data_IF_533468227457
#
_entry.id   IF_533468227457
#
_cell.length_a   1.000
_cell.length_b   1.000
_cell.length_c   1.000
_cell.angle_alpha   90.00
_cell.angle_beta   90.00
_cell.angle_gamma   90.00
#
_symmetry.space_group_name_H-M   'P 1'
#
loop_
_entity.id
_entity.type
_entity.pdbx_description
1 polymer ?
#
# COMPACT_ATOMS: atom_id res chain seq x y z
N UNK A 1 -21.13 1.93 13.86
CA UNK A 1 -20.69 0.88 14.39
C UNK A 1 -19.43 0.37 14.08
N UNK A 2 -19.66 -0.26 12.65
CA UNK A 2 -18.19 -0.63 11.08
C UNK A 2 -17.28 0.54 11.32
N UNK A 3 -17.69 1.72 10.89
CA UNK A 3 -16.87 2.41 10.73
C UNK A 3 -15.71 2.60 11.91
N UNK A 4 -16.46 2.45 13.49
CA UNK A 4 -15.18 2.93 14.09
C UNK A 4 -14.30 1.84 14.41
N UNK A 5 -14.84 0.57 14.22
CA UNK A 5 -13.97 -0.35 14.19
C UNK A 5 -13.17 -0.64 12.97
N UNK A 6 -13.16 -0.15 11.64
CA UNK A 6 -12.43 0.31 10.71
C UNK A 6 -11.19 1.07 11.44
N UNK A 7 -11.97 2.22 11.65
CA UNK A 7 -11.00 3.54 12.41
C UNK A 7 -9.68 2.89 13.27
N UNK A 8 -10.18 2.28 14.08
CA UNK A 8 -9.16 1.45 15.49
C UNK A 8 -8.41 0.65 14.64
N UNK A 9 -8.74 -0.37 13.53
CA UNK A 9 -7.79 -1.07 12.85
C UNK A 9 -6.64 -0.40 12.05
N UNK A 10 -6.61 0.81 11.30
CA UNK A 10 -6.27 1.93 11.45
C UNK A 10 -5.31 2.29 11.85
N UNK A 11 -5.72 3.28 13.22
CA UNK A 11 -4.71 3.35 13.98
C UNK A 11 -3.54 2.33 14.80
N UNK A 12 -4.19 0.85 15.25
CA UNK A 12 -3.55 0.05 15.61
C UNK A 12 -2.32 -0.51 14.47
N UNK A 13 -2.61 -0.67 12.70
CA UNK A 13 -1.55 -0.40 12.31
C UNK A 13 -0.40 0.51 11.77
N UNK A 14 -1.05 1.87 12.49
CA UNK A 14 -0.06 2.98 11.97
C UNK A 14 0.75 3.34 13.02
N UNK A 15 -0.05 2.43 14.79
CA UNK A 15 1.63 2.13 15.77
C UNK A 15 2.43 1.20 15.51
N UNK A 16 1.89 0.14 14.97
CA UNK A 16 2.87 -1.34 14.47
C UNK A 16 3.70 -1.06 13.72
N UNK A 17 3.26 0.01 12.56
CA UNK A 17 4.10 -0.14 11.39
C UNK A 17 5.92 0.67 12.03
N UNK A 18 5.73 1.69 13.12
CA UNK A 18 6.78 2.43 13.29
C UNK A 18 8.15 1.18 13.91
N UNK A 19 7.91 0.27 15.10
CA UNK A 19 8.44 -0.91 15.19
C UNK A 19 9.07 -1.85 14.38
N UNK A 20 7.87 -2.03 13.08
CA UNK A 20 7.83 -2.82 12.22
C UNK A 20 8.65 -2.43 11.21
N UNK A 21 8.89 -0.97 10.64
CA UNK A 21 10.23 -0.28 9.51
C UNK A 21 11.21 -0.54 10.74
N UNK A 22 11.37 -0.50 11.64
CA UNK A 22 12.83 -0.36 12.41
C UNK A 22 13.26 -1.81 12.12
N UNK A 23 12.63 -2.94 12.49
CA UNK A 23 13.01 -4.24 12.66
C UNK A 23 13.18 -4.65 11.07
N UNK A 24 12.45 -4.52 9.81
CA UNK A 24 12.92 -5.19 8.57
C UNK A 24 13.78 -4.16 7.87
N UNK A 25 13.97 -2.52 8.19
CA UNK A 25 14.58 -1.84 7.70
C UNK A 25 16.23 -2.25 8.17
N UNK A 26 16.38 -2.70 9.38
CA UNK A 26 18.02 -3.25 10.05
C UNK A 26 18.29 -4.64 9.89
N UNK A 27 17.28 -5.54 9.02
CA UNK A 27 17.35 -6.63 8.12
C UNK A 27 17.69 -6.63 7.35
N UNK A 28 17.18 -5.20 6.44
CA UNK A 28 17.18 -5.53 4.98
C UNK A 28 18.88 -3.89 4.56
N UNK A 29 19.17 -3.34 5.46
CA UNK A 29 20.37 -2.76 5.52
C UNK A 29 20.56 -2.64 7.17
N UNK A 30 21.63 -3.37 8.35
CA UNK A 30 21.77 -3.36 9.11
C UNK A 30 22.82 -1.91 9.25
N UNK A 31 23.15 -1.67 10.65
CA UNK A 31 24.00 -0.53 10.71
C UNK A 31 25.36 -0.77 11.31
N UNK A 32 26.06 -0.32 10.21
CA UNK A 32 27.29 -0.51 10.32
C UNK A 32 28.48 0.54 11.12
N UNK A 33 27.95 1.61 10.79
CA UNK A 33 28.99 2.90 10.56
C UNK A 33 28.54 3.13 12.41
N UNK A 34 29.46 4.18 12.82
CA UNK A 34 29.05 4.55 14.75
C UNK A 34 28.13 5.55 14.61
N UNK A 35 27.10 5.54 15.45
CA UNK A 35 26.10 6.56 15.57
C UNK A 35 26.36 7.53 16.15
N UNK A 36 26.24 9.14 14.98
CA UNK A 36 26.71 10.29 16.28
C UNK A 36 25.12 10.18 16.76
N UNK A 37 25.13 10.65 18.54
CA UNK A 37 24.80 10.92 18.94
C UNK A 37 24.48 12.32 19.20
N UNK A 38 24.72 13.01 18.81
CA UNK A 38 24.90 14.87 18.76
C UNK A 38 23.88 15.21 17.83
N UNK A 39 22.00 15.19 18.33
CA UNK A 39 21.27 15.97 17.52
C UNK A 39 20.82 17.06 18.21
N UNK A 40 21.56 18.05 17.27
CA UNK A 40 21.27 19.06 17.14
C UNK A 40 19.73 19.98 16.14
N UNK A 41 18.85 19.95 16.78
CA UNK A 41 17.45 20.15 16.18
C UNK A 41 17.82 21.95 15.98
N UNK A 42 17.11 21.95 14.44
CA UNK A 42 17.09 23.71 13.90
C UNK A 42 15.96 23.87 15.12
N UNK A 43 16.14 25.21 15.69
CA UNK A 43 14.62 25.88 16.00
C UNK A 43 14.19 26.76 14.69
N UNK A 44 14.53 26.71 13.15
CA UNK A 44 14.20 27.02 12.47
C UNK A 44 12.83 26.78 11.68
N UNK A 45 11.51 27.09 12.01
CA UNK A 45 10.01 26.94 11.21
C UNK A 45 9.43 26.36 12.46
N UNK A 46 9.60 26.21 13.54
CA UNK A 46 8.22 26.56 14.24
C UNK A 46 6.91 27.49 14.14
N UNK A 47 5.87 27.65 13.43
CA UNK A 47 5.20 28.37 12.90
C UNK A 47 4.64 29.53 13.72
N UNK A 48 4.61 30.76 13.71
CA UNK A 48 4.70 31.47 14.08
C UNK A 48 3.96 31.89 15.48
N UNK A 49 2.35 31.22 15.51
CA UNK A 49 1.15 31.35 16.11
C UNK A 49 0.34 30.42 15.61
N UNK A 50 -0.94 29.83 16.57
CA UNK A 50 -1.44 28.95 16.06
C UNK A 50 -2.33 29.08 15.06
N UNK A 51 -2.36 30.03 14.86
CA UNK A 51 -3.44 30.83 13.22
C UNK A 51 -3.12 30.51 12.08
N UNK A 52 -1.06 30.94 12.07
CA UNK A 52 -0.20 30.61 10.91
C UNK A 52 -0.39 28.95 11.00
N UNK A 53 -0.23 28.18 12.09
CA UNK A 53 0.05 26.60 11.99
C UNK A 53 -1.38 26.61 11.49
N UNK A 54 -2.88 26.86 11.61
CA UNK A 54 -3.99 26.34 10.87
C UNK A 54 -3.88 26.83 9.74
N UNK A 55 -3.54 27.65 9.38
CA UNK A 55 -3.38 28.29 7.71
C UNK A 55 -2.40 27.47 6.77
N UNK A 56 -1.00 27.41 7.59
CA UNK A 56 0.14 26.53 6.53
C UNK A 56 -0.69 24.80 6.64
N UNK A 57 -1.00 24.73 7.65
CA UNK A 57 -1.86 23.34 7.76
C UNK A 57 -2.99 22.88 6.98
N UNK A 58 -4.06 24.17 6.63
CA UNK A 58 -5.20 23.92 6.05
C UNK A 58 -4.61 24.10 4.22
N UNK A 59 -3.38 24.72 3.94
CA UNK A 59 -3.04 25.34 2.36
C UNK A 59 -2.11 23.99 2.21
N UNK A 60 -1.26 23.35 2.76
CA UNK A 60 -0.58 21.98 2.60
C UNK A 60 -1.63 20.75 2.33
N UNK A 61 -2.54 20.40 3.22
CA UNK A 61 -3.84 20.16 3.39
C UNK A 61 -4.44 19.85 1.84
N UNK A 62 -5.02 21.14 1.32
CA UNK A 62 -5.23 20.91 -0.03
C UNK A 62 -4.65 20.74 -1.00
N UNK A 63 -3.38 21.06 -0.84
CA UNK A 63 -2.31 20.89 -1.91
C UNK A 63 -2.58 19.44 -1.87
N UNK A 64 -2.24 18.38 -0.74
CA UNK A 64 -2.05 16.86 -0.74
C UNK A 64 -3.42 16.72 -1.17
N UNK A 65 -4.86 17.40 -1.29
CA UNK A 65 -5.79 16.90 -1.61
C UNK A 65 -6.32 16.69 -2.75
N UNK A 66 -5.76 17.50 -3.22
CA UNK A 66 -6.03 17.74 -4.97
C UNK A 66 -5.08 16.79 -6.06
N UNK A 67 -3.32 16.54 -5.01
CA UNK A 67 -2.82 15.92 -5.79
C UNK A 67 -3.07 14.36 -5.29
N UNK A 68 -3.96 13.57 -4.96
CA UNK A 68 -4.48 13.03 -4.36
C UNK A 68 -5.90 12.32 -5.28
N UNK A 69 -6.37 13.69 -5.54
CA UNK A 69 -7.38 13.33 -6.72
C UNK A 69 -7.17 13.05 -7.92
N UNK A 70 -6.19 13.77 -8.23
CA UNK A 70 -5.29 13.68 -9.95
C UNK A 70 -4.70 12.55 -10.00
N UNK A 71 -3.93 11.89 -8.72
CA UNK A 71 -3.40 10.69 -8.87
C UNK A 71 -4.28 9.20 -9.16
N UNK A 72 -5.29 9.56 -8.23
CA UNK A 72 -6.41 8.01 -8.25
C UNK A 72 -7.04 8.46 -9.65
N UNK A 73 -7.27 9.84 -10.38
CA UNK A 73 -7.59 9.67 -11.41
C UNK A 73 -7.08 9.02 -12.48
N UNK A 74 -5.66 9.66 -12.65
CA UNK A 74 -4.65 8.89 -13.49
C UNK A 74 -4.55 7.11 -13.07
N UNK A 75 -4.29 6.74 -12.08
CA UNK A 75 -4.44 5.43 -11.53
C UNK A 75 -5.48 4.76 -12.14
N UNK A 76 -6.64 4.79 -11.80
CA UNK A 76 -7.74 4.28 -12.52
C UNK A 76 -8.07 4.54 -13.34
N UNK A 77 -7.86 5.54 -14.49
CA UNK A 77 -8.19 5.56 -16.44
C UNK A 77 -7.08 4.59 -16.79
N UNK A 78 -5.64 4.14 -16.06
CA UNK A 78 -4.44 3.77 -16.32
C UNK A 78 -5.07 2.18 -16.29
N UNK A 79 -5.39 1.79 -14.73
CA UNK A 79 -5.70 0.35 -14.77
C UNK A 79 -6.80 -0.06 -15.63
N UNK A 80 -7.94 0.42 -16.01
CA UNK A 80 -8.68 0.38 -16.91
C UNK A 80 -8.32 -0.07 -18.28
N UNK A 81 -7.74 1.46 -18.63
CA UNK A 81 -7.00 1.25 -19.91
C UNK A 81 -6.18 -0.19 -20.01
N UNK A 82 -5.36 -0.56 -19.05
CA UNK A 82 -4.44 -2.17 -19.06
C UNK A 82 -5.71 -2.87 -19.03
N UNK A 83 -6.56 -3.17 -18.36
CA UNK A 83 -7.36 -4.27 -18.45
C UNK A 83 -8.02 -4.37 -19.83
N UNK A 84 -8.33 -3.37 -20.26
CA UNK A 84 -9.14 -3.08 -22.20
C UNK A 84 -7.96 -3.89 -22.71
N UNK A 85 -7.04 -3.69 -22.65
CA UNK A 85 -5.93 -4.12 -23.72
C UNK A 85 -5.37 -5.74 -22.96
N UNK A 86 -5.27 -6.13 -21.93
CA UNK A 86 -5.40 -7.56 -21.31
C UNK A 86 -6.68 -8.44 -21.92
N UNK A 87 -7.60 -7.62 -21.68
CA UNK A 87 -9.46 -8.02 -22.40
C UNK A 87 -9.06 -8.59 -23.69
N UNK A 88 -8.47 -7.54 -24.36
CA UNK A 88 -8.68 -7.72 -26.24
C UNK A 88 -7.28 -9.11 -26.17
N UNK A 89 -6.34 -9.00 -25.71
CA UNK A 89 -5.21 -10.20 -25.76
C UNK A 89 -5.44 -11.13 -25.16
N UNK A 90 -6.51 -11.39 -24.11
CA UNK A 90 -7.49 -12.67 -23.25
C UNK A 90 -8.48 -12.69 -24.51
N UNK A 91 -9.03 -12.30 -24.99
CA UNK A 91 -9.98 -12.84 -26.17
C UNK A 91 -9.08 -13.00 -27.48
N UNK A 92 -8.68 -12.58 -27.59
CA UNK A 92 -7.57 -13.42 -29.20
C UNK A 92 -7.05 -14.70 -28.89
N UNK A 93 -6.56 -14.63 -27.63
CA UNK A 93 -5.62 -16.02 -26.71
C UNK A 93 -6.65 -16.74 -26.44
N UNK A 94 -5.91 -17.98 -25.56
CA UNK A 94 -7.23 -18.58 -24.71
C UNK A 94 -6.99 -18.47 -22.99
N UNK A 95 -6.56 -17.54 -22.94
CA UNK A 95 -6.00 -16.67 -21.57
C UNK A 95 -7.48 -16.40 -20.52
N UNK A 96 -8.43 -15.76 -21.55
CA UNK A 96 -9.46 -16.00 -20.81
C UNK A 96 -10.44 -16.75 -20.02
N UNK A 97 -10.24 -17.95 -20.92
CA UNK A 97 -10.67 -19.42 -20.44
C UNK A 97 -9.64 -20.12 -19.49
N UNK A 98 -8.31 -19.98 -19.59
CA UNK A 98 -8.21 -20.53 -18.49
C UNK A 98 -7.94 -19.69 -17.19
N UNK A 99 -7.54 -18.50 -17.19
CA UNK A 99 -8.68 -17.53 -15.99
C UNK A 99 -9.70 -18.06 -15.29
N UNK A 100 -10.71 -17.84 -16.05
CA UNK A 100 -12.30 -18.50 -15.52
C UNK A 100 -12.01 -19.83 -14.80
N UNK A 101 -11.17 -20.79 -15.86
CA UNK A 101 -11.11 -21.89 -15.38
C UNK A 101 -9.96 -22.43 -13.74
N UNK A 102 -9.26 -21.03 -13.79
CA UNK A 102 -7.82 -21.24 -12.61
C UNK A 102 -7.90 -20.43 -11.57
N UNK A 103 -8.96 -19.26 -11.92
CA UNK A 103 -9.11 -17.82 -10.52
C UNK A 103 -10.71 -17.88 -10.58
N UNK A 104 -10.89 -16.93 -9.59
CA UNK A 104 -11.91 -16.70 -9.36
C UNK A 104 -12.54 -15.36 -10.46
N UNK A 105 -11.56 -15.01 -11.33
CA UNK A 105 -11.91 -13.90 -12.20
C UNK A 105 -12.67 -14.76 -13.13
N UNK A 106 -13.14 -13.81 -14.28
CA UNK A 106 -13.79 -14.29 -14.98
C UNK A 106 -13.25 -13.63 -16.78
N UNK A 107 -12.33 -12.83 -16.86
CA UNK A 107 -11.27 -12.68 -17.75
C UNK A 107 -9.95 -12.06 -17.10
N UNK A 108 -9.03 -12.22 -18.22
CA UNK A 108 -7.74 -11.71 -18.12
C UNK A 108 -7.84 -10.37 -17.39
N UNK A 109 -7.57 -9.76 -16.45
CA UNK A 109 -7.10 -8.91 -16.21
C UNK A 109 -6.03 -8.19 -15.19
N UNK A 110 -5.27 -6.99 -15.11
CA UNK A 110 -4.15 -6.68 -14.49
C UNK A 110 -4.52 -7.44 -12.62
N UNK A 111 -5.69 -6.92 -11.92
CA UNK A 111 -6.33 -7.83 -10.61
C UNK A 111 -5.89 -9.84 -10.87
N UNK A 112 -6.10 -10.02 -11.95
CA UNK A 112 -6.10 -11.75 -12.45
C UNK A 112 -4.37 -12.05 -12.06
N UNK A 113 -3.58 -11.26 -12.20
CA UNK A 113 -2.38 -11.27 -12.60
C UNK A 113 -1.70 -11.25 -11.83
N UNK A 114 -1.76 -9.98 -10.56
CA UNK A 114 -1.55 -9.71 -9.59
C UNK A 114 -1.80 -10.52 -8.60
N UNK A 115 -2.88 -10.83 -8.65
CA UNK A 115 -3.75 -12.09 -7.50
C UNK A 115 -3.02 -13.10 -7.64
N UNK A 116 -2.61 -13.74 -8.82
CA UNK A 116 -1.57 -15.04 -9.10
C UNK A 116 -0.81 -14.76 -8.92
N UNK A 117 0.05 -13.67 -8.96
CA UNK A 117 1.79 -13.52 -8.79
C UNK A 117 2.02 -13.41 -7.30
N UNK A 118 0.97 -12.41 -6.64
CA UNK A 118 0.92 -12.30 -5.06
C UNK A 118 0.41 -13.56 -4.04
N UNK A 119 -0.17 -14.15 -4.74
CA UNK A 119 -1.06 -15.43 -3.35
C UNK A 119 -0.29 -16.54 -2.95
N UNK A 120 0.59 -16.62 -3.40
CA UNK A 120 1.44 -17.55 -2.46
C UNK A 120 2.01 -16.70 -1.35
N UNK A 121 2.25 -15.74 -1.16
CA UNK A 121 2.86 -14.43 -0.49
C UNK A 121 1.41 -14.08 0.64
N UNK A 122 0.21 -14.72 -0.06
CA UNK A 122 -0.75 -14.26 1.24
C UNK A 122 -1.12 -15.70 1.71
N UNK A 123 -0.91 -16.35 1.01
CA UNK A 123 -0.83 -17.83 1.68
C UNK A 123 -0.02 -17.89 3.16
N UNK A 124 0.88 -17.28 2.36
CA UNK A 124 2.14 -17.82 3.86
C UNK A 124 2.14 -16.88 4.67
N UNK A 125 1.30 -15.79 5.01
CA UNK A 125 0.78 -14.37 5.57
C UNK A 125 -0.30 -15.23 6.30
N UNK A 126 -1.11 -16.37 5.99
CA UNK A 126 -2.22 -16.88 6.84
C UNK A 126 -3.32 -16.39 6.54
N UNK A 127 -3.46 -16.04 4.72
CA UNK A 127 -4.67 -15.98 4.40
C UNK A 127 -5.48 -17.52 3.55
N UNK A 128 -7.06 -17.37 3.63
CA UNK A 128 -7.45 -18.56 3.58
C UNK A 128 -7.75 -19.01 2.09
N UNK A 129 -7.27 -19.74 1.53
CA UNK A 129 -6.90 -19.79 -0.01
C UNK A 129 -7.92 -19.64 -0.74
N UNK A 130 -9.08 -19.68 -0.40
CA UNK A 130 -10.50 -18.58 -0.95
C UNK A 130 -10.38 -16.84 -1.22
N UNK A 131 -9.38 -16.55 -0.50
CA UNK A 131 -9.47 -14.66 -0.34
C UNK A 131 -7.84 -14.84 -1.15
N UNK A 132 -7.28 -15.69 -0.72
CA UNK A 132 -5.42 -15.51 -2.08
C UNK A 132 -5.38 -14.70 -2.81
N UNK A 133 -6.21 -15.47 -3.60
CA UNK A 133 -5.98 -14.15 -5.38
C UNK A 133 -6.65 -12.96 -4.67
N UNK A 134 -7.84 -12.46 -4.46
CA UNK A 134 -8.49 -11.38 -3.94
C UNK A 134 -7.25 -10.87 -3.32
N UNK A 135 -6.94 -10.94 -2.07
CA UNK A 135 -5.38 -10.29 -0.78
C UNK A 135 -4.46 -9.71 -1.83
N UNK A 136 -4.03 -10.40 -3.04
CA UNK A 136 -2.87 -10.67 -3.58
C UNK A 136 -3.03 -9.64 -4.36
N UNK A 137 -4.14 -9.20 -5.50
CA UNK A 137 -4.76 -8.19 -5.75
C UNK A 137 -4.21 -6.92 -5.46
N UNK A 138 -4.70 -6.86 -4.16
CA UNK A 138 -4.94 -5.45 -3.03
C UNK A 138 -3.34 -5.18 -3.07
N UNK A 139 -2.47 -6.34 -2.21
CA UNK A 139 -1.08 -5.97 -2.19
C UNK A 139 -0.59 -5.85 -3.75
N UNK A 140 -1.01 -6.23 -4.68
CA UNK A 140 -0.11 -5.58 -6.38
C UNK A 140 -1.06 -4.40 -6.51
N UNK A 141 -1.96 -3.93 -6.41
CA UNK A 141 -2.71 -2.66 -6.57
C UNK A 141 -1.99 -1.73 -5.90
N UNK A 142 -2.10 -1.88 -4.68
CA UNK A 142 -1.29 -1.28 -3.73
C UNK A 142 0.41 -0.85 -4.30
N UNK A 143 1.20 -1.45 -4.55
CA UNK A 143 2.39 -1.38 -5.08
C UNK A 143 2.55 -0.64 -6.36
N UNK A 144 1.75 -1.20 -7.29
CA UNK A 144 1.83 -0.50 -8.89
C UNK A 144 0.91 0.49 -9.05
N UNK A 145 0.10 1.11 -8.19
CA UNK A 145 -0.59 1.81 -8.03
C UNK A 145 -0.49 2.85 -6.81
N UNK A 146 -1.44 2.89 -5.70
CA UNK A 146 -1.01 3.25 -4.23
C UNK A 146 -2.43 2.02 -3.29
N UNK A 147 -2.12 2.21 -2.14
CA UNK A 147 -3.18 2.32 -1.27
C UNK A 147 -4.02 2.61 -1.38
N UNK A 148 -4.66 3.98 -1.32
CA UNK A 148 -5.42 4.35 -1.73
C UNK A 148 -6.25 3.94 -2.74
N UNK A 149 -6.03 3.45 -3.86
CA UNK A 149 -6.97 2.54 -4.82
C UNK A 149 -6.97 1.21 -4.53
N UNK A 150 -5.96 0.60 -3.83
CA UNK A 150 -6.43 -0.45 -2.99
C UNK A 150 -7.72 -0.77 -2.06
N UNK A 151 -7.77 0.27 -1.69
CA UNK A 151 -8.57 0.89 -0.01
C UNK A 151 -9.84 1.24 -1.19
N UNK A 152 -10.06 1.30 -2.39
CA UNK A 152 -10.98 1.86 -3.29
C UNK A 152 -11.89 0.27 -3.53
N UNK A 153 -10.83 -0.70 -4.06
CA UNK A 153 -11.17 -2.25 -4.19
C UNK A 153 -11.76 -3.01 -3.30
N UNK A 154 -10.80 -2.56 -2.38
CA UNK A 154 -11.19 -3.52 -0.79
C UNK A 154 -12.66 -2.76 -0.47
N UNK A 155 -13.14 -2.16 -0.61
CA UNK A 155 -14.56 -1.50 -0.55
C UNK A 155 -15.27 -2.33 -1.15
N UNK A 156 -14.71 -2.80 -2.34
CA UNK A 156 -16.05 -3.34 -3.41
C UNK A 156 -16.10 -4.95 -2.96
N UNK A 157 -14.35 -5.05 -2.79
CA UNK A 157 -14.39 -6.83 -2.31
C UNK A 157 -15.05 -6.84 -0.87
N UNK A 158 -15.67 -6.07 0.17
CA UNK A 158 -16.06 -6.33 0.94
C UNK A 158 -17.23 -6.60 1.13
N UNK A 159 -18.14 -5.84 0.20
CA UNK A 159 -19.51 -6.65 -0.81
C UNK A 159 -19.68 -7.34 -0.62
N UNK A 160 -20.97 -7.96 -0.23
CA UNK A 160 -21.41 -9.19 0.08
C UNK A 160 -21.98 -9.45 -1.49
N UNK A 161 -22.75 -8.19 -2.17
CA UNK A 161 -23.72 -8.39 -3.39
C UNK A 161 -22.40 -8.29 -4.33
N UNK A 162 -21.22 -8.55 -3.99
CA UNK A 162 -20.57 -8.24 -5.76
C UNK A 162 -20.44 -9.50 -5.53
N UNK A 163 -19.96 -10.44 -6.94
CA UNK A 163 -19.67 -11.26 -7.74
C UNK A 163 -18.48 -11.85 -7.09
N UNK A 164 -17.52 -11.09 -6.72
CA UNK A 164 -16.13 -11.11 -6.39
C UNK A 164 -15.95 -10.50 -4.61
N UNK A 165 -16.21 -10.79 -4.42
CA UNK A 165 -16.02 -10.63 -2.01
C UNK A 165 -14.85 -11.82 -1.59
N UNK A 166 -13.96 -10.73 -0.72
CA UNK A 166 -13.75 -11.65 0.60
C UNK A 166 -14.71 -12.70 1.21
N UNK A 167 -14.19 -13.40 1.30
CA UNK A 167 -15.13 -15.17 1.88
C UNK A 167 -15.08 -15.01 3.88
N UNK A 168 -13.99 -14.21 4.14
CA UNK A 168 -13.37 -14.02 5.19
C UNK A 168 -13.57 -12.50 5.97
N UNK A 169 -14.25 -12.46 7.34
CA UNK A 169 -13.70 -11.17 8.04
C UNK A 169 -12.46 -10.88 8.10
N UNK A 170 -11.90 -11.59 8.80
CA UNK A 170 -10.23 -11.74 8.89
C UNK A 170 -9.41 -11.50 8.04
N UNK A 171 -9.99 -11.82 6.34
CA UNK A 171 -9.00 -11.11 5.16
C UNK A 171 -9.26 -9.85 4.91
N UNK A 172 -10.17 -9.47 5.39
CA UNK A 172 -10.80 -7.82 5.55
C UNK A 172 -10.18 -6.67 6.57
N UNK A 173 -10.65 -7.41 7.63
CA UNK A 173 -9.29 -7.22 8.84
C UNK A 173 -7.85 -7.00 8.27
N UNK A 174 -7.32 -8.17 7.92
CA UNK A 174 -5.74 -7.97 7.45
C UNK A 174 -5.49 -7.27 6.01
N UNK A 175 -6.56 -7.16 5.32
CA UNK A 175 -6.58 -5.71 4.31
C UNK A 175 -5.88 -4.69 4.48
N UNK A 176 -6.81 -4.44 5.56
CA UNK A 176 -6.79 -3.01 6.21
C UNK A 176 -5.36 -2.79 6.97
N UNK A 177 -4.56 -3.96 7.54
CA UNK A 177 -3.13 -3.59 8.12
C UNK A 177 -2.52 -3.42 6.64
N UNK A 178 -2.92 -4.44 5.71
CA UNK A 178 -1.84 -4.70 4.46
C UNK A 178 -1.76 -3.45 3.75
N UNK A 179 -2.97 -2.79 3.61
CA UNK A 179 -3.14 -1.28 3.27
C UNK A 179 -2.43 -0.36 3.52
N UNK A 180 -2.80 -0.39 4.71
CA UNK A 180 -1.95 0.37 5.73
C UNK A 180 -0.49 0.26 6.04
N UNK A 181 0.02 2.02 4.87
CA UNK A 181 1.27 2.10 4.68
C UNK A 181 1.87 2.45 2.91
N UNK A 182 2.38 3.79 3.36
CA UNK A 182 2.72 4.27 1.35
C UNK A 182 3.49 3.78 0.70
N UNK A 183 3.62 2.48 0.68
CA UNK A 183 4.72 1.37 0.22
C UNK A 183 4.57 0.60 -1.05
N UNK A 184 4.95 1.92 -2.17
CA UNK A 184 4.60 2.01 -3.58
C UNK A 184 5.81 2.42 -4.66
N UNK A 185 5.20 2.07 -5.61
CA UNK A 185 6.84 2.88 -6.73
C UNK A 185 6.84 4.58 -7.00
N UNK A 186 5.20 5.28 -6.51
CA UNK A 186 4.74 6.52 -6.87
C UNK A 186 5.96 7.13 -5.30
N UNK A 187 5.89 6.21 -4.08
CA UNK A 187 5.98 6.90 -3.23
C UNK A 187 7.61 6.81 -3.20
N UNK A 188 8.67 6.05 -3.97
CA UNK A 188 10.12 6.29 -3.96
C UNK A 188 10.11 7.94 -4.50
N UNK A 189 9.63 8.39 -6.07
CA UNK A 189 10.09 10.07 -6.16
C UNK A 189 9.31 10.89 -5.34
N UNK A 190 8.08 10.49 -4.50
CA UNK A 190 7.43 11.30 -3.40
C UNK A 190 9.55 11.95 -2.46
N UNK A 191 9.54 10.79 -1.58
CA UNK A 191 10.48 10.80 -0.91
C UNK A 191 11.74 11.66 -1.23
N UNK A 192 12.43 10.96 -2.63
CA UNK A 192 13.36 11.88 -2.88
C UNK A 192 13.13 13.29 -3.45
N UNK A 193 11.85 13.57 -3.72
CA UNK A 193 11.68 14.58 -3.65
C UNK A 193 11.01 16.06 -2.09
N UNK A 194 10.62 15.13 -1.90
CA UNK A 194 10.10 15.42 -0.32
C UNK A 194 11.50 15.69 0.65
N UNK A 195 12.06 14.60 1.17
CA UNK A 195 13.44 14.52 2.11
C UNK A 195 14.63 15.01 1.20
N UNK A 196 14.78 14.81 -0.25
CA UNK A 196 15.49 15.53 -1.03
C UNK A 196 15.33 17.42 -1.01
N UNK A 197 14.37 17.97 -0.71
CA UNK A 197 13.96 19.06 -0.54
C UNK A 197 14.61 19.49 0.74
N UNK A 198 14.81 18.66 1.94
CA UNK A 198 15.34 19.23 3.25
C UNK A 198 17.18 18.69 3.02
N UNK A 199 17.36 17.70 2.68
CA UNK A 199 18.64 17.13 2.68
C UNK A 199 19.04 17.24 0.78
N UNK A 200 19.61 17.85 0.20
CA UNK A 200 19.83 18.32 -1.50
C UNK A 200 20.63 16.99 -1.85
N UNK A 201 21.76 17.01 -1.09
CA UNK A 201 23.09 15.61 -1.14
C UNK A 201 22.91 14.45 -1.14
N UNK A 202 21.48 14.10 -0.45
CA UNK A 202 21.30 13.11 -0.35
C UNK A 202 20.08 12.35 -1.72
N UNK A 203 20.40 13.14 -2.49
CA UNK A 203 19.40 12.54 -3.64
C UNK A 203 19.58 11.39 -4.09
N UNK A 204 20.57 10.95 -4.21
CA UNK A 204 21.35 9.89 -4.72
C UNK A 204 21.10 8.70 -4.40
N UNK A 205 21.69 8.69 -2.70
CA UNK A 205 21.22 7.80 -1.55
C UNK A 205 19.75 7.36 -1.52
N UNK A 206 18.85 8.24 -1.64
CA UNK A 206 17.23 8.12 -1.21
C UNK A 206 17.13 7.54 -2.91
N UNK A 207 17.69 7.46 -4.26
CA UNK A 207 17.35 6.72 -5.53
C UNK A 207 18.00 5.21 -4.95
N UNK A 208 18.95 4.97 -4.52
CA UNK A 208 19.63 3.43 -4.24
C UNK A 208 18.71 2.86 -3.77
N UNK A 209 18.71 3.47 -2.03
CA UNK A 209 17.87 2.94 -1.36
C UNK A 209 16.31 2.88 -1.79
N UNK A 210 15.37 3.27 -3.12
CA UNK A 210 14.16 3.38 -3.23
C UNK A 210 13.63 2.34 -2.94
N UNK A 211 13.78 0.96 -3.81
CA UNK A 211 13.23 -0.09 -3.91
C UNK A 211 13.51 -1.05 -2.64
N UNK A 212 14.48 -0.86 -2.46
CA UNK A 212 14.96 -1.37 -0.86
C UNK A 212 13.51 -1.32 -0.05
N UNK A 213 13.70 0.25 0.04
CA UNK A 213 12.82 0.96 1.12
C UNK A 213 10.88 0.73 0.96
N UNK A 214 10.94 0.44 -0.19
CA UNK A 214 9.35 -0.19 -1.10
C UNK A 214 9.17 -1.76 -0.25
N UNK A 215 10.02 -2.20 -0.33
CA UNK A 215 10.14 -4.16 0.27
C UNK A 215 10.18 -3.71 1.37
N UNK A 216 10.80 -3.00 2.27
CA UNK A 216 11.01 -2.88 3.76
C UNK A 216 9.30 -2.26 3.99
N UNK A 217 9.00 -1.02 3.42
CA UNK A 217 7.63 -0.93 4.06
C UNK A 217 6.51 -1.81 4.05
N UNK A 218 6.66 -2.85 2.56
CA UNK A 218 5.61 -3.65 1.83
C UNK A 218 5.86 -4.77 3.26
N UNK A 219 6.88 -5.31 3.38
CA UNK A 219 7.11 -6.56 4.68
C UNK A 219 6.88 -6.27 5.55
N UNK A 220 6.78 -4.54 6.40
CA UNK A 220 6.28 -4.11 7.51
C UNK A 220 4.42 -3.74 7.75
N UNK A 221 3.99 -3.60 6.93
CA UNK A 221 2.94 -3.74 6.82
C UNK A 221 1.99 -5.14 6.51
N UNK A 222 2.74 -6.08 5.84
CA UNK A 222 2.63 -7.80 5.72
C UNK A 222 2.82 -8.16 7.00
N UNK A 223 3.68 -7.77 7.71
CA UNK A 223 4.07 -8.32 9.07
C UNK A 223 2.94 -8.02 10.17
N UNK A 224 2.64 -6.50 10.01
CA UNK A 224 1.49 -5.91 10.63
C UNK A 224 0.14 -6.37 10.72
N UNK A 225 0.09 -6.88 9.33
CA UNK A 225 -1.04 -7.88 9.14
C UNK A 225 -1.31 -9.25 9.16
N UNK A 226 -0.12 -9.84 9.40
CA UNK A 226 0.00 -11.43 10.11
C UNK A 226 -0.12 -11.11 11.53
N UNK A 227 0.58 -10.42 12.40
CA UNK A 227 0.13 -10.50 13.70
C UNK A 227 -1.48 -10.13 14.12
N UNK A 228 -2.02 -9.23 13.31
CA UNK A 228 -3.65 -9.09 12.95
C UNK A 228 -4.44 -10.53 12.80
N UNK A 229 -4.18 -11.17 11.78
CA UNK A 229 -4.34 -12.29 11.34
C UNK A 229 -4.34 -13.11 12.40
N UNK A 230 -3.39 -13.62 13.16
CA UNK A 230 -3.34 -14.30 13.99
C UNK A 230 -3.54 -14.29 15.76
N UNK A 231 -4.13 -12.73 15.85
CA UNK A 231 -4.90 -12.79 17.22
C UNK A 231 -6.42 -12.56 16.83
N UNK A 232 -6.66 -12.58 15.41
CA UNK A 232 -8.22 -12.55 15.25
C UNK A 232 -8.81 -13.87 15.06
N UNK A 233 -7.79 -14.86 14.47
CA UNK A 233 -8.30 -16.15 14.80
C UNK A 233 -8.35 -16.33 13.01
#
# INVERSE_FOLDING_TARGET
VLRLMFAKHLLAASVMAAPGAIVVSKILYPQVDEIDMNVHVSEEKIGANILDAIANGTTEGLKLAVNVAAMLLVFIAFIAMINGILGWVGNITTLNNWVAANSPYSSFSLEAILGTIFAPLMWAIGVAQQDMMLMGQLLGIKLVASEFVGYIQLAELKDVATGLHLTYEKSIIMATYMLCGFANFASIGIQIGGIGSLAPGQRKTLSEFGLKAVIGGSLASLLSATIAGMLIG
#
